data_IF_941566045279
#
_entry.id   IF_941566045279
#
_cell.length_a   1.000
_cell.length_b   1.000
_cell.length_c   1.000
_cell.angle_alpha   90.00
_cell.angle_beta   90.00
_cell.angle_gamma   90.00
#
_symmetry.space_group_name_H-M   'P 1'
#
loop_
_entity.id
_entity.type
_entity.pdbx_description
1 polymer ?
#
# COMPACT_ATOMS: atom_id res chain seq x y z
N UNK A 1 5.18 13.76 5.02
CA UNK A 1 3.95 13.07 4.21
C UNK A 1 3.62 12.88 5.39
N UNK A 2 2.00 12.86 4.91
CA UNK A 2 1.19 12.87 5.91
C UNK A 2 0.26 11.27 5.45
N UNK A 3 -0.44 10.60 6.74
CA UNK A 3 -0.95 9.38 6.59
C UNK A 3 -2.17 9.24 7.42
N UNK A 4 -3.46 9.12 6.98
CA UNK A 4 -4.42 8.63 7.39
C UNK A 4 -4.88 7.51 7.72
N UNK A 5 -5.15 6.39 8.61
CA UNK A 5 -5.72 5.31 8.05
C UNK A 5 -7.13 4.88 8.58
N UNK A 6 -8.02 4.24 8.27
CA UNK A 6 -9.61 3.91 8.70
C UNK A 6 -9.82 2.52 8.52
N UNK A 7 -9.98 2.04 9.70
CA UNK A 7 -10.33 0.61 9.57
C UNK A 7 -12.17 0.48 9.83
N UNK A 8 -12.72 -0.42 9.52
CA UNK A 8 -14.35 -0.22 8.74
C UNK A 8 -14.78 -1.37 8.38
N UNK A 9 -15.76 -2.12 9.09
CA UNK A 9 -16.09 -3.70 9.01
C UNK A 9 -14.66 -4.47 8.39
N UNK A 10 -14.98 -5.26 7.29
CA UNK A 10 -13.79 -6.15 6.10
C UNK A 10 -13.21 -4.86 6.15
N UNK A 11 -12.96 -3.38 5.38
CA UNK A 11 -12.11 -3.22 5.05
C UNK A 11 -11.18 -1.93 6.02
N UNK A 12 -9.74 -2.08 5.41
CA UNK A 12 -8.56 -1.00 6.13
C UNK A 12 -7.85 -0.41 5.06
N UNK A 13 -8.09 1.20 4.83
CA UNK A 13 -7.82 2.25 4.10
C UNK A 13 -6.83 2.86 4.63
N UNK A 14 -5.72 3.31 4.26
CA UNK A 14 -4.10 3.86 4.33
C UNK A 14 -4.53 5.25 2.99
N UNK A 15 -4.62 6.10 3.17
CA UNK A 15 -4.48 7.30 2.72
C UNK A 15 -2.98 8.18 2.99
N UNK A 16 -2.47 7.92 2.03
CA UNK A 16 -1.31 9.13 2.08
C UNK A 16 -1.06 10.07 0.68
N UNK A 17 -0.31 10.93 1.91
CA UNK A 17 0.29 12.48 0.47
C UNK A 17 1.93 12.88 1.21
N UNK A 18 2.59 12.62 -0.42
CA UNK A 18 3.75 12.89 -0.06
C UNK A 18 4.10 13.77 -1.23
N UNK A 19 5.31 14.58 -0.42
CA UNK A 19 6.06 15.39 -1.49
C UNK A 19 7.70 15.24 -1.20
N UNK A 20 8.01 15.39 -2.40
CA UNK A 20 9.35 15.16 -2.47
C UNK A 20 10.11 16.10 -1.32
N UNK A 21 11.35 15.72 -1.07
CA UNK A 21 12.20 16.77 -0.38
C UNK A 21 13.18 17.87 -1.21
N UNK A 22 13.31 19.14 -0.88
CA UNK A 22 14.21 19.68 -1.65
C UNK A 22 16.15 19.20 -1.98
N UNK A 23 16.44 18.44 -0.78
CA UNK A 23 17.33 17.80 -1.01
C UNK A 23 18.15 16.67 -1.47
N UNK A 24 16.55 16.16 -1.99
CA UNK A 24 16.86 14.51 -2.48
C UNK A 24 16.51 15.10 -3.88
N UNK A 25 17.87 14.57 -4.61
CA UNK A 25 17.25 13.86 -6.35
C UNK A 25 17.19 12.15 -6.61
N UNK A 26 15.48 11.93 -6.98
CA UNK A 26 15.83 11.29 -8.10
C UNK A 26 14.72 9.56 -6.63
N UNK A 27 14.22 9.03 -7.10
CA UNK A 27 13.40 7.80 -6.25
C UNK A 27 12.06 8.56 -6.01
N UNK A 28 11.99 8.14 -4.90
CA UNK A 28 10.25 8.65 -4.39
C UNK A 28 10.82 8.91 -3.14
N UNK A 29 11.48 9.81 -2.51
CA UNK A 29 12.16 11.24 -2.15
C UNK A 29 12.59 12.45 -3.40
N UNK A 30 12.46 12.62 -4.70
CA UNK A 30 12.79 13.34 -5.49
C UNK A 30 12.22 14.71 -5.62
N UNK A 31 12.57 15.62 -4.93
CA UNK A 31 12.22 17.08 -4.83
C UNK A 31 10.86 17.40 -5.99
N UNK A 32 10.89 16.91 -6.99
CA UNK A 32 9.82 17.36 -7.78
C UNK A 32 8.92 16.16 -8.08
N UNK A 33 8.35 15.53 -6.70
CA UNK A 33 7.76 14.27 -7.19
C UNK A 33 6.67 14.35 -5.95
N UNK A 34 5.47 14.75 -6.38
CA UNK A 34 3.96 14.41 -5.50
C UNK A 34 3.79 13.16 -5.86
N UNK A 35 3.15 12.64 -4.60
CA UNK A 35 2.43 11.27 -4.46
C UNK A 35 1.27 11.60 -3.91
N UNK A 36 -0.23 10.75 -4.07
CA UNK A 36 -0.99 10.84 -3.60
C UNK A 36 -1.41 9.15 -3.72
N UNK A 37 -1.56 8.73 -2.22
CA UNK A 37 -1.85 7.16 -2.58
C UNK A 37 -3.24 7.07 -1.84
N UNK A 38 -4.39 5.88 -2.18
CA UNK A 38 -5.43 5.25 -1.54
C UNK A 38 -5.01 4.35 -1.63
N UNK A 39 -4.50 3.10 -0.45
CA UNK A 39 -4.29 2.20 -0.63
C UNK A 39 -5.36 1.12 0.53
N UNK A 40 -6.68 0.47 0.10
CA UNK A 40 -7.58 0.02 0.72
C UNK A 40 -7.68 -1.74 0.31
N UNK A 41 -7.53 -2.38 1.52
CA UNK A 41 -7.61 -3.82 1.86
C UNK A 41 -9.20 -4.00 1.60
N UNK A 42 -9.76 -4.98 1.14
CA UNK A 42 -10.66 -6.05 0.81
C UNK A 42 -10.86 -7.21 1.64
N UNK A 43 -10.94 -7.56 2.67
CA UNK A 43 -10.54 -8.38 3.40
C UNK A 43 -9.09 -8.91 3.64
N UNK A 44 -8.81 -9.85 3.62
CA UNK A 44 -7.31 -10.33 4.87
C UNK A 44 -6.19 -10.50 3.20
N UNK A 45 -6.68 -10.38 2.02
CA UNK A 45 -5.93 -10.86 1.10
C UNK A 45 -6.06 -10.13 -0.44
N UNK A 46 -6.53 -9.13 -0.06
CA UNK A 46 -6.82 -8.16 -1.59
C UNK A 46 -6.71 -6.72 -0.96
N UNK A 47 -6.14 -5.99 -1.71
CA UNK A 47 -6.03 -4.67 -1.85
C UNK A 47 -5.82 -3.69 -3.40
N UNK A 48 -6.65 -3.16 -3.03
CA UNK A 48 -6.59 -1.83 -4.03
C UNK A 48 -5.58 -0.78 -4.02
N UNK A 49 -4.80 -0.24 -4.47
CA UNK A 49 -3.81 0.82 -4.35
C UNK A 49 -4.50 1.66 -5.45
N UNK A 50 -4.80 2.68 -4.94
CA UNK A 50 -5.00 4.19 -6.36
C UNK A 50 -4.05 5.15 -5.79
N UNK A 51 -2.86 5.29 -7.01
CA UNK A 51 -1.93 6.27 -7.00
C UNK A 51 -2.34 7.31 -7.86
N UNK A 52 -1.67 8.60 -7.14
CA UNK A 52 -2.21 9.94 -8.33
C UNK A 52 -0.48 10.14 -8.27
N UNK A 53 0.38 10.35 -9.55
CA UNK A 53 1.41 10.25 -9.18
C UNK A 53 1.90 12.22 -10.03
N UNK A 54 2.22 13.00 -9.75
CA UNK A 54 3.21 14.10 -10.44
C UNK A 54 4.58 13.96 -10.57
N UNK A 55 5.25 13.96 -11.37
CA UNK A 55 6.92 13.73 -11.98
C UNK A 55 7.24 15.26 -12.59
N UNK A 56 7.33 16.15 -12.09
CA UNK A 56 8.13 17.36 -12.84
C UNK A 56 6.73 18.19 -13.97
N UNK A 57 5.68 17.86 -12.98
CA UNK A 57 4.72 18.42 -13.99
C UNK A 57 4.02 17.25 -14.95
N UNK A 58 4.54 16.03 -14.75
CA UNK A 58 3.85 15.14 -15.59
C UNK A 58 2.89 14.43 -14.61
N UNK A 59 1.63 14.51 -14.91
CA UNK A 59 0.64 13.64 -13.74
C UNK A 59 0.14 12.53 -14.79
N UNK A 60 0.19 11.34 -13.71
CA UNK A 60 -0.59 10.10 -14.29
C UNK A 60 -1.58 9.64 -13.07
N UNK A 61 -2.14 8.41 -13.21
CA UNK A 61 -2.99 8.22 -12.55
C UNK A 61 -2.74 6.24 -12.59
N UNK A 62 -2.52 5.56 -11.39
CA UNK A 62 -1.87 4.46 -11.47
C UNK A 62 -2.51 3.43 -10.33
N UNK A 63 -3.20 2.20 -11.17
CA UNK A 63 -3.93 1.79 -9.99
C UNK A 63 -3.14 -0.08 -9.85
N UNK A 64 -2.51 0.05 -8.62
CA UNK A 64 -1.86 -1.46 -8.12
C UNK A 64 -2.67 -2.16 -7.55
N UNK A 65 -3.10 -3.61 -7.85
CA UNK A 65 -4.00 -4.61 -7.33
C UNK A 65 -2.94 -5.65 -6.98
N UNK A 66 -2.62 -5.93 -5.39
CA UNK A 66 -2.24 -7.45 -4.82
C UNK A 66 -3.07 -7.96 -4.22
N UNK A 67 -2.66 -9.22 -4.35
CA UNK A 67 -3.39 -10.38 -4.37
C UNK A 67 -2.53 -11.34 -3.33
N UNK A 68 -2.84 -11.92 -1.58
CA UNK A 68 -1.84 -12.95 -0.63
C UNK A 68 -2.63 -13.81 -1.29
N UNK A 69 -1.86 -15.44 -1.82
CA UNK A 69 -2.57 -16.01 -2.37
C UNK A 69 -1.96 -17.28 -1.23
N UNK A 70 -2.34 -17.88 0.29
CA UNK A 70 -1.66 -18.58 1.08
C UNK A 70 -1.41 -19.86 0.20
N UNK A 71 -0.41 -20.29 0.53
CA UNK A 71 -0.05 -21.35 -0.15
C UNK A 71 0.59 -22.83 0.87
N UNK A 72 0.80 -22.15 1.49
CA UNK A 72 0.81 -23.15 3.29
C UNK A 72 0.76 -22.72 4.70
N UNK A 73 0.65 -23.29 5.38
CA UNK A 73 0.40 -22.31 6.91
C UNK A 73 1.30 -21.58 7.47
N UNK A 74 2.61 -21.05 6.75
CA UNK A 74 4.02 -20.07 6.90
C UNK A 74 3.99 -19.49 5.34
N UNK A 75 3.31 -19.90 4.42
CA UNK A 75 3.65 -19.20 2.98
C UNK A 75 2.72 -18.49 2.58
N UNK A 76 2.57 -17.65 1.41
CA UNK A 76 1.63 -16.94 0.52
C UNK A 76 2.54 -16.66 -0.69
N UNK A 77 1.42 -16.57 -1.87
CA UNK A 77 2.14 -16.25 -2.98
C UNK A 77 1.75 -14.44 -3.25
N UNK A 78 2.56 -13.88 -3.59
CA UNK A 78 2.07 -12.05 -3.75
C UNK A 78 1.99 -12.47 -5.37
N UNK A 79 0.78 -12.08 -5.71
CA UNK A 79 0.23 -11.83 -7.30
C UNK A 79 -0.28 -10.21 -7.05
N UNK A 80 0.11 -9.72 -8.33
CA UNK A 80 0.23 -8.00 -8.48
C UNK A 80 -0.34 -8.00 -9.71
N UNK A 81 -1.07 -6.82 -9.91
CA UNK A 81 -1.28 -6.33 -11.64
C UNK A 81 -1.23 -4.48 -11.44
N UNK A 82 -0.84 -3.89 -12.35
CA UNK A 82 -1.18 -2.61 -12.53
C UNK A 82 -0.85 -2.38 -13.89
N UNK A 83 -2.15 -1.02 -13.53
CA UNK A 83 -2.80 -0.10 -14.84
C UNK A 83 -2.64 1.68 -14.81
N UNK A 84 -1.88 1.67 -15.66
CA UNK A 84 -1.58 2.89 -15.72
C UNK A 84 -2.73 3.74 -16.92
N UNK A 85 -2.95 5.14 -15.91
CA UNK A 85 -4.12 5.64 -17.09
C UNK A 85 -3.39 6.14 -18.20
N UNK A 86 -3.32 6.32 -19.18
CA UNK A 86 -3.00 6.64 -21.04
C UNK A 86 -3.43 8.43 -20.73
N UNK A 87 -1.85 8.99 -20.70
CA UNK A 87 -1.71 10.26 -20.00
C UNK A 87 -2.59 11.23 -21.71
N UNK A 88 -3.30 11.75 -22.26
CA UNK A 88 -3.87 12.43 -23.36
C UNK A 88 -2.85 13.16 -24.13
N UNK A 89 -2.81 12.94 -25.38
CA UNK A 89 -1.77 12.85 -26.17
C UNK A 89 -0.63 12.25 -26.63
N UNK A 90 -0.49 11.07 -25.94
CA UNK A 90 0.56 10.20 -26.08
C UNK A 90 -0.34 9.14 -27.22
N UNK A 91 0.74 8.60 -28.04
CA UNK A 91 0.75 7.88 -28.70
C UNK A 91 0.62 6.72 -27.92
N UNK A 92 0.18 5.33 -28.68
CA UNK A 92 -0.02 3.92 -27.91
C UNK A 92 1.25 3.31 -27.44
N UNK A 93 2.14 3.51 -28.16
CA UNK A 93 3.41 3.05 -28.15
C UNK A 93 4.74 3.26 -27.25
N UNK A 94 4.69 4.75 -27.11
CA UNK A 94 4.85 6.13 -26.05
C UNK A 94 3.65 5.29 -24.60
N UNK A 95 2.44 5.05 -24.37
CA UNK A 95 1.89 4.90 -23.59
C UNK A 95 1.91 3.81 -22.88
N UNK A 96 2.20 2.18 -24.07
CA UNK A 96 3.21 0.95 -23.36
C UNK A 96 4.45 1.25 -22.74
N UNK A 97 5.20 1.67 -23.54
CA UNK A 97 6.46 2.19 -22.67
C UNK A 97 6.60 2.72 -21.44
N UNK A 98 6.14 3.52 -21.35
CA UNK A 98 5.40 4.32 -19.84
C UNK A 98 4.91 2.86 -18.86
N UNK A 99 3.98 2.65 -19.16
CA UNK A 99 3.01 1.38 -18.44
C UNK A 99 4.33 0.10 -18.07
N UNK A 100 5.01 -0.41 -19.23
CA UNK A 100 6.11 -1.08 -18.49
C UNK A 100 6.70 -0.72 -17.49
N UNK A 101 7.46 0.23 -17.76
CA UNK A 101 8.31 1.24 -16.88
C UNK A 101 7.71 1.23 -15.21
N UNK A 102 6.50 1.64 -15.18
CA UNK A 102 6.03 1.46 -13.64
C UNK A 102 5.67 -0.20 -13.40
N UNK A 103 5.51 -0.64 -14.58
CA UNK A 103 5.22 -2.83 -13.38
C UNK A 103 6.81 -2.93 -13.34
N UNK A 104 8.17 -2.75 -13.96
CA UNK A 104 9.26 -2.50 -13.66
C UNK A 104 9.98 -2.19 -12.61
N UNK A 105 9.25 -0.93 -11.94
CA UNK A 105 9.17 -0.07 -10.94
C UNK A 105 8.67 -1.31 -10.01
N UNK A 106 7.65 -1.33 -9.65
CA UNK A 106 6.53 -1.75 -9.00
C UNK A 106 7.77 -3.08 -8.85
N UNK A 107 7.34 -4.56 -9.93
CA UNK A 107 8.22 -5.41 -9.35
C UNK A 107 9.37 -5.36 -9.04
N UNK A 108 10.35 -4.46 -9.30
CA UNK A 108 11.43 -4.56 -8.37
C UNK A 108 11.70 -4.19 -7.11
N UNK A 109 10.15 -3.24 -6.68
CA UNK A 109 10.05 -3.11 -4.90
C UNK A 109 9.85 -3.93 -3.94
N UNK A 110 8.77 -4.74 -5.10
CA UNK A 110 8.31 -6.70 -4.46
C UNK A 110 9.17 -7.02 -4.25
N UNK A 111 10.37 -7.31 -5.34
CA UNK A 111 11.50 -7.81 -5.40
C UNK A 111 12.52 -7.45 -3.88
N UNK A 112 12.50 -6.52 -3.64
CA UNK A 112 12.97 -6.02 -2.08
C UNK A 112 12.72 -6.28 -1.00
N UNK A 113 11.13 -5.71 -1.18
CA UNK A 113 10.31 -6.38 0.36
C UNK A 113 10.16 -7.93 0.68
N UNK A 114 10.15 -8.78 -0.62
CA UNK A 114 10.18 -10.39 -0.67
C UNK A 114 11.09 -10.42 0.29
N UNK A 115 12.43 -10.04 -0.20
CA UNK A 115 13.99 -10.41 0.47
C UNK A 115 13.90 -10.07 2.18
N UNK A 116 13.17 -8.90 2.85
CA UNK A 116 12.65 -8.19 3.73
C UNK A 116 11.89 -9.21 4.18
N UNK A 117 10.98 -9.76 3.78
CA UNK A 117 9.81 -10.21 4.67
C UNK A 117 10.01 -11.61 4.40
N UNK A 118 11.15 -12.50 3.99
CA UNK A 118 11.17 -13.94 3.79
C UNK A 118 11.95 -13.92 5.41
N UNK A 119 12.70 -13.12 6.16
CA UNK A 119 13.12 -12.99 7.58
C UNK A 119 12.73 -12.16 8.68
N UNK A 120 10.97 -12.14 8.05
CA UNK A 120 10.62 -11.42 9.19
C UNK A 120 9.86 -12.82 10.34
N UNK A 121 10.01 -12.30 12.04
CA UNK A 121 9.35 -13.16 12.57
C UNK A 121 8.33 -12.29 13.30
N UNK A 122 7.17 -12.91 13.93
CA UNK A 122 5.86 -12.01 14.57
C UNK A 122 6.35 -12.01 15.76
N UNK A 123 6.42 -10.67 16.10
CA UNK A 123 6.55 -9.84 17.37
C UNK A 123 5.16 -9.47 17.95
N UNK A 124 4.97 -9.90 19.19
CA UNK A 124 3.64 -10.00 20.13
C UNK A 124 3.85 -8.16 20.06
N UNK A 125 4.43 -7.83 21.06
CA UNK A 125 5.09 -6.83 21.79
C UNK A 125 5.77 -6.15 21.13
N UNK A 126 5.68 -5.29 19.50
CA UNK A 126 7.10 -4.61 18.90
C UNK A 126 6.91 -3.52 19.96
N UNK A 127 8.32 -2.57 19.93
CA UNK A 127 8.40 -1.42 20.10
C UNK A 127 8.24 -0.70 18.62
N UNK A 128 7.29 0.26 19.17
CA UNK A 128 6.75 1.39 18.05
C UNK A 128 7.41 2.63 18.44
N UNK A 129 7.75 3.21 16.97
CA UNK A 129 7.28 5.14 17.12
C UNK A 129 6.02 5.58 16.54
N UNK A 130 5.30 6.48 16.63
CA UNK A 130 4.38 7.14 16.65
C UNK A 130 4.20 7.26 14.89
N UNK A 131 5.80 7.42 13.92
CA UNK A 131 5.42 7.02 12.66
C UNK A 131 5.17 5.28 11.90
N UNK A 132 5.04 4.62 13.27
CA UNK A 132 4.67 3.35 12.73
C UNK A 132 3.17 3.03 12.60
N UNK A 133 2.65 3.99 12.70
CA UNK A 133 1.23 3.99 12.65
C UNK A 133 0.20 3.12 13.54
N UNK A 134 -0.95 2.34 13.06
CA UNK A 134 -1.99 1.90 14.14
C UNK A 134 -1.74 0.30 14.03
N UNK A 135 -0.35 0.15 14.47
CA UNK A 135 -0.07 -1.74 13.93
C UNK A 135 -1.10 -2.45 14.97
N UNK A 136 -1.44 -2.30 16.17
CA UNK A 136 -2.13 -2.86 17.35
C UNK A 136 -3.79 -2.56 16.20
N UNK A 137 -4.20 -1.64 16.08
CA UNK A 137 -5.04 -1.89 15.42
C UNK A 137 -5.42 -2.38 14.22
N UNK A 138 -4.31 -2.33 13.09
CA UNK A 138 -4.51 -3.34 12.04
C UNK A 138 -4.66 -4.84 12.61
N UNK A 139 -3.27 -5.44 13.72
CA UNK A 139 -3.97 -6.59 14.46
C UNK A 139 -5.29 -7.18 14.47
N UNK A 140 -5.88 -6.21 15.27
CA UNK A 140 -7.18 -6.23 15.98
C UNK A 140 -8.27 -6.40 14.51
N UNK A 141 -7.89 -5.29 14.02
CA UNK A 141 -8.75 -5.44 12.47
C UNK A 141 -8.57 -6.87 11.79
N UNK A 142 -7.07 -7.64 11.61
CA UNK A 142 -7.34 -8.59 11.16
C UNK A 142 -7.34 -9.90 11.77
N UNK A 143 -7.52 -9.62 12.85
CA UNK A 143 -7.87 -11.24 13.54
C UNK A 143 -9.74 -11.40 13.40
N UNK A 144 -10.48 -10.07 12.96
CA UNK A 144 -11.38 -11.06 12.43
C UNK A 144 -12.00 -12.13 11.47
N UNK A 145 -10.78 -12.31 10.73
CA UNK A 145 -10.83 -13.03 9.55
C UNK A 145 -10.12 -14.56 10.09
N UNK A 146 -9.79 -14.75 11.19
CA UNK A 146 -9.20 -15.53 11.68
C UNK A 146 -9.82 -16.53 13.02
N UNK A 147 -10.81 -15.99 13.19
CA UNK A 147 -11.60 -16.15 14.66
C UNK A 147 -12.61 -16.95 13.91
N UNK A 148 -13.38 -17.85 15.07
CA UNK A 148 -15.18 -17.60 14.33
C UNK A 148 -16.22 -16.90 14.39
N UNK A 149 -16.54 -16.53 13.63
CA UNK A 149 -17.87 -15.72 13.50
C UNK A 149 -18.29 -15.23 14.91
N UNK A 150 -19.04 -16.08 15.89
CA UNK A 150 -19.55 -15.73 16.99
C UNK A 150 -18.44 -15.24 17.91
N UNK A 151 -17.15 -15.03 17.29
CA UNK A 151 -16.51 -14.40 18.30
C UNK A 151 -15.28 -13.24 17.76
N UNK A 152 -16.27 -12.72 17.00
CA UNK A 152 -15.68 -11.70 16.52
C UNK A 152 -16.43 -10.19 17.21
N UNK A 153 -15.33 -9.59 17.40
CA UNK A 153 -15.84 -8.22 18.76
C UNK A 153 -15.71 -6.94 17.78
N UNK A 154 -17.44 -6.37 18.46
CA UNK A 154 -17.17 -5.11 17.71
C UNK A 154 -15.61 -4.10 17.59
N UNK A 155 -15.07 -4.26 18.42
CA UNK A 155 -13.60 -3.56 18.52
C UNK A 155 -12.68 -4.06 17.04
N UNK A 156 -12.66 -5.61 16.51
CA UNK A 156 -12.50 -5.64 15.43
C UNK A 156 -13.05 -5.03 14.17
N UNK A 157 -14.08 -4.48 14.20
CA UNK A 157 -14.85 -4.33 13.14
C UNK A 157 -15.53 -2.61 12.86
N UNK A 158 -15.52 -1.95 14.34
CA UNK A 158 -15.93 -0.68 14.73
C UNK A 158 -14.92 -0.14 13.54
N UNK A 159 -15.60 1.48 13.17
CA UNK A 159 -14.71 2.29 13.10
C UNK A 159 -14.01 3.24 13.64
N UNK A 160 -12.28 2.62 13.10
CA UNK A 160 -11.65 3.28 13.99
C UNK A 160 -10.61 4.14 12.85
N UNK A 161 -10.10 5.53 13.09
CA UNK A 161 -9.07 6.23 12.80
C UNK A 161 -8.27 6.94 13.31
N UNK A 162 -6.83 6.48 12.48
CA UNK A 162 -5.73 7.47 13.01
C UNK A 162 -4.98 8.36 11.88
N UNK A 163 -4.40 9.54 12.14
CA UNK A 163 -4.23 10.37 11.27
C UNK A 163 -2.40 10.60 11.97
N UNK A 164 -1.45 10.50 11.24
CA UNK A 164 0.01 11.53 11.73
C UNK A 164 0.63 12.13 10.96
N UNK A 165 0.87 13.36 10.86
CA UNK A 165 1.82 13.91 10.32
C UNK A 165 3.19 13.90 10.53
N UNK A 166 4.12 13.78 9.77
CA UNK A 166 5.84 13.46 9.30
C UNK A 166 6.44 14.20 8.42
#
# INVERSE_FOLDING_TARGET
TSFRNVFEGTQATQYMESKGRPDVSGGYGDADLFLRSEATYYGPSYMINWLDVDYKGFRTEVVLINCHVPTGPDSFTLQYGISVKKPDGLDEATAQFIAAKYADMFGSGFLQDVAIWKNKVPVQNPLLCEEDGPVYQLRRWYEQFYVDVADVTPEMTERFEFEVDT
#
